data_IF_789560221537
#
_entry.id   IF_789560221537
#
_cell.length_a   1.000
_cell.length_b   1.000
_cell.length_c   1.000
_cell.angle_alpha   90.00
_cell.angle_beta   90.00
_cell.angle_gamma   90.00
#
_symmetry.space_group_name_H-M   'P 1'
#
loop_
_entity.id
_entity.type
_entity.pdbx_description
1 polymer ?
#
# COMPACT_ATOMS: atom_id res chain seq x y z
N UNK A 1 7.20 0.43 -24.01
CA UNK A 1 7.72 1.36 -22.87
C UNK A 1 5.98 1.34 -22.49
N UNK A 2 6.09 1.47 -21.16
CA UNK A 2 5.04 1.38 -20.38
C UNK A 2 5.40 2.74 -19.38
N UNK A 3 4.42 3.70 -18.97
CA UNK A 3 4.23 4.64 -17.90
C UNK A 3 3.06 4.50 -16.89
N UNK A 4 3.68 4.43 -15.66
CA UNK A 4 2.61 4.40 -14.88
C UNK A 4 2.61 5.93 -13.62
N UNK A 5 1.31 6.09 -13.51
CA UNK A 5 1.47 7.54 -12.60
C UNK A 5 0.32 6.90 -11.27
N UNK A 6 0.68 6.78 -10.12
CA UNK A 6 0.65 6.76 -8.82
C UNK A 6 0.32 7.81 -7.86
N UNK A 7 -0.49 7.86 -7.17
CA UNK A 7 -0.86 9.25 -6.14
C UNK A 7 -1.55 8.66 -5.21
N UNK A 8 -0.72 8.43 -3.68
CA UNK A 8 -1.15 8.14 -2.52
C UNK A 8 -1.28 9.58 -1.53
N UNK A 9 -2.23 9.15 -0.61
CA UNK A 9 -2.75 10.76 0.32
C UNK A 9 -2.51 9.76 1.94
N UNK A 10 -1.76 10.28 2.64
CA UNK A 10 -2.26 9.53 3.82
C UNK A 10 -2.93 10.83 5.02
N UNK A 11 -3.87 10.17 5.35
CA UNK A 11 -4.78 10.84 5.97
C UNK A 11 -5.23 10.44 7.42
N UNK A 12 -5.13 11.61 8.62
CA UNK A 12 -5.05 11.50 10.25
C UNK A 12 -3.80 10.11 10.56
N UNK A 13 -3.10 9.85 10.00
CA UNK A 13 -2.00 8.55 10.57
C UNK A 13 -2.69 7.07 10.27
N UNK A 14 -3.68 7.09 9.73
CA UNK A 14 -4.76 5.78 9.90
C UNK A 14 -5.36 5.36 8.07
N UNK A 15 -5.41 6.06 7.81
CA UNK A 15 -6.01 5.87 6.41
C UNK A 15 -4.91 6.42 5.29
N UNK A 16 -4.64 5.09 4.52
CA UNK A 16 -3.91 5.25 3.23
C UNK A 16 -5.25 5.52 2.12
N UNK A 17 -5.25 6.25 1.03
CA UNK A 17 -6.03 6.28 0.11
C UNK A 17 -5.25 6.78 -1.54
N UNK A 18 -5.40 5.68 -2.00
CA UNK A 18 -4.17 5.68 -3.27
C UNK A 18 -5.46 5.84 -4.69
N UNK A 19 -4.96 6.21 -5.81
CA UNK A 19 -5.13 5.70 -7.00
C UNK A 19 -3.68 6.00 -8.13
N UNK A 20 -3.98 5.17 -9.33
CA UNK A 20 -3.03 4.88 -9.91
C UNK A 20 -3.75 4.80 -11.76
N UNK A 21 -2.63 5.10 -12.54
CA UNK A 21 -3.54 5.02 -13.72
C UNK A 21 -2.19 4.53 -14.19
N UNK A 22 -2.28 3.47 -15.14
CA UNK A 22 -0.91 2.62 -16.33
C UNK A 22 -1.29 3.12 -18.00
N UNK A 23 -0.71 3.97 -18.39
CA UNK A 23 -1.05 4.32 -19.65
C UNK A 23 -1.02 3.39 -20.70
N UNK A 24 -2.16 2.74 -21.24
CA UNK A 24 -2.38 1.62 -22.01
C UNK A 24 -3.15 0.29 -21.41
N UNK A 25 -3.30 0.56 -20.26
CA UNK A 25 -3.62 -0.72 -19.62
C UNK A 25 -5.40 -0.26 -18.96
N UNK A 26 -5.38 0.27 -17.64
CA UNK A 26 -6.04 0.85 -17.10
C UNK A 26 -6.36 1.22 -16.02
N UNK A 27 -7.20 1.91 -14.78
CA UNK A 27 -6.90 2.94 -13.78
C UNK A 27 -7.39 1.93 -12.56
N UNK A 28 -6.51 2.57 -11.56
CA UNK A 28 -7.05 1.51 -10.04
C UNK A 28 -6.95 2.32 -9.43
N UNK A 29 -7.66 2.20 -7.99
CA UNK A 29 -7.61 2.49 -6.57
C UNK A 29 -7.64 1.60 -5.30
N UNK A 30 -6.63 2.37 -4.49
CA UNK A 30 -6.36 1.71 -3.16
C UNK A 30 -6.81 2.29 -2.14
N UNK A 31 -7.63 1.66 -0.98
CA UNK A 31 -7.59 2.05 0.25
C UNK A 31 -6.90 1.33 0.98
N UNK A 32 -6.59 1.54 1.88
CA UNK A 32 -5.67 1.10 3.24
C UNK A 32 -6.29 2.02 4.49
N UNK A 33 -6.79 0.63 5.88
CA UNK A 33 -6.82 1.04 6.76
C UNK A 33 -5.63 0.62 8.40
N UNK A 34 -5.03 1.29 8.73
CA UNK A 34 -4.53 0.86 9.67
C UNK A 34 -5.75 1.17 11.32
N UNK A 35 -5.10 -0.19 11.40
CA UNK A 35 -6.49 -0.83 12.76
C UNK A 35 -6.30 -0.48 13.64
N UNK A 36 -4.35 -0.83 13.86
CA UNK A 36 -3.61 -0.47 14.95
C UNK A 36 -2.35 -0.38 14.43
N UNK A 37 -1.18 0.07 15.43
CA UNK A 37 0.20 0.07 15.29
C UNK A 37 0.73 -1.13 14.25
N UNK A 38 0.25 -2.74 14.88
CA UNK A 38 0.92 -3.48 14.19
C UNK A 38 -0.55 -4.04 13.81
N UNK A 39 -1.06 -4.10 12.65
CA UNK A 39 -2.44 -4.50 11.79
C UNK A 39 -2.62 -3.33 10.75
N UNK A 40 -2.43 -3.21 9.62
CA UNK A 40 -3.22 -2.95 8.63
C UNK A 40 -4.15 -3.77 7.99
N UNK A 41 -5.02 -3.52 6.74
CA UNK A 41 -6.04 -3.70 6.13
C UNK A 41 -6.25 -3.00 5.09
N UNK A 42 -6.23 -3.43 3.97
CA UNK A 42 -6.30 -2.97 2.52
C UNK A 42 -7.34 -3.46 1.52
N UNK A 43 -7.57 -2.58 0.66
CA UNK A 43 -8.73 -3.25 -0.70
C UNK A 43 -8.21 -2.58 -1.86
N UNK A 44 -7.41 -2.84 -2.84
CA UNK A 44 -8.02 -2.52 -3.83
C UNK A 44 -8.29 -2.76 -5.27
N UNK A 45 -8.72 -2.02 -6.03
CA UNK A 45 -9.69 -2.12 -7.41
C UNK A 45 -9.31 -1.89 -8.84
N UNK A 46 -9.06 -2.59 -9.94
CA UNK A 46 -8.12 -1.99 -11.01
C UNK A 46 -9.24 -2.75 -12.06
N UNK A 47 -9.57 -1.40 -12.06
CA UNK A 47 -10.20 -1.21 -13.86
C UNK A 47 -9.62 -0.80 -14.96
N UNK A 48 -9.41 -2.18 -15.54
CA UNK A 48 -9.00 -2.35 -16.93
C UNK A 48 -9.82 -1.51 -17.83
N UNK A 49 -9.12 -0.49 -18.68
CA UNK A 49 -9.68 0.49 -19.60
C UNK A 49 -9.40 0.41 -20.94
N UNK A 50 -7.89 -0.75 -21.34
CA UNK A 50 -7.50 -1.28 -22.78
C UNK A 50 -8.56 -2.12 -23.53
N UNK A 51 -8.12 -2.45 -24.44
CA UNK A 51 -8.64 -3.15 -25.54
C UNK A 51 -9.05 -4.96 -24.76
N UNK A 52 -8.42 -4.83 -23.57
CA UNK A 52 -8.92 -6.37 -23.15
C UNK A 52 -9.88 -6.25 -21.95
N UNK A 53 -10.53 -5.50 -22.15
CA UNK A 53 -11.47 -5.07 -21.12
C UNK A 53 -13.05 -6.10 -21.47
N UNK A 54 -13.13 -6.52 -22.48
CA UNK A 54 -14.32 -7.39 -23.26
C UNK A 54 -14.06 -9.29 -22.09
N UNK A 55 -12.43 -9.38 -22.08
CA UNK A 55 -12.37 -10.66 -21.47
C UNK A 55 -11.76 -10.41 -19.98
N UNK A 56 -11.71 -8.99 -19.69
CA UNK A 56 -10.95 -8.56 -18.25
C UNK A 56 -12.28 -7.73 -16.96
N UNK A 57 -13.08 -8.43 -16.48
CA UNK A 57 -13.79 -7.42 -15.34
C UNK A 57 -13.54 -6.32 -14.68
N UNK A 58 -12.29 -6.10 -14.37
CA UNK A 58 -11.34 -5.39 -13.31
C UNK A 58 -10.95 -6.64 -12.36
N UNK A 59 -10.46 -6.52 -11.15
CA UNK A 59 -9.84 -7.12 -10.30
C UNK A 59 -9.85 -6.42 -8.78
N UNK A 60 -10.16 -7.38 -8.13
CA UNK A 60 -10.61 -7.20 -6.43
C UNK A 60 -9.64 -7.96 -5.54
N UNK A 61 -8.77 -6.85 -4.92
CA UNK A 61 -7.53 -7.59 -4.38
C UNK A 61 -8.14 -7.30 -2.57
N UNK A 62 -7.85 -7.58 -1.95
CA UNK A 62 -7.47 -7.63 -0.39
C UNK A 62 -6.14 -7.90 -0.05
N UNK A 63 -5.22 -6.65 0.95
CA UNK A 63 -4.25 -7.01 1.69
C UNK A 63 -4.06 -7.11 3.07
N UNK A 64 -3.35 -7.90 3.74
CA UNK A 64 -3.56 -7.60 5.14
C UNK A 64 -1.75 -7.37 5.31
N UNK A 65 -1.65 -6.50 6.34
CA UNK A 65 -0.31 -6.22 6.66
C UNK A 65 -0.19 -5.99 8.05
N UNK A 66 1.01 -6.48 9.05
CA UNK A 66 1.61 -6.44 10.12
C UNK A 66 3.07 -5.83 10.20
N UNK A 67 3.04 -4.47 10.69
CA UNK A 67 3.76 -3.97 11.46
C UNK A 67 4.97 -4.52 12.66
N UNK A 68 6.26 -5.46 12.59
CA UNK A 68 6.36 -5.67 13.60
C UNK A 68 7.57 -5.28 14.20
N UNK A 69 7.21 -4.56 15.26
CA UNK A 69 8.52 -3.41 16.08
C UNK A 69 9.44 -4.43 16.82
N UNK A 70 10.47 -4.92 15.99
CA UNK A 70 11.91 -5.24 17.01
C UNK A 70 12.26 -4.28 17.74
N UNK A 71 12.57 -4.87 19.19
CA UNK A 71 12.89 -4.09 20.42
C UNK A 71 14.39 -3.87 19.97
N UNK A 72 14.74 -2.97 19.44
CA UNK A 72 16.16 -2.35 19.47
C UNK A 72 16.86 -2.66 20.70
N UNK A 73 18.00 -3.30 20.66
CA UNK A 73 18.91 -3.47 22.25
C UNK A 73 19.50 -2.14 22.64
N UNK A 74 18.90 -1.80 23.93
CA UNK A 74 19.43 -0.51 24.40
C UNK A 74 20.94 -1.11 24.70
N UNK A 75 21.68 -0.45 23.64
CA UNK A 75 23.38 -0.97 24.19
C UNK A 75 23.35 0.44 25.20
N UNK A 76 23.61 0.44 26.69
CA UNK A 76 24.40 1.37 27.53
C UNK A 76 25.62 1.45 26.64
N UNK A 77 25.91 2.86 26.40
CA UNK A 77 27.12 3.32 25.86
C UNK A 77 28.13 3.48 27.33
N UNK A 78 27.58 3.01 28.51
CA UNK A 78 28.57 3.54 29.86
C UNK A 78 29.30 2.14 29.82
N UNK A 79 29.51 1.31 29.12
CA UNK A 79 30.07 -0.10 29.47
C UNK A 79 31.40 0.05 28.54
N UNK A 80 31.69 0.93 27.77
CA UNK A 80 32.49 1.17 26.86
C UNK A 80 34.07 1.73 26.88
N UNK A 81 34.01 2.19 28.33
CA UNK A 81 34.86 3.10 28.94
C UNK A 81 35.24 2.86 30.94
N UNK A 82 35.31 1.20 31.00
CA UNK A 82 35.88 0.74 32.37
C UNK A 82 36.74 -0.24 31.30
#
# INVERSE_FOLDING_TARGET
VSVDLTSNFYLNEQIWLGAFYRVGDGVGALVNFKISDVINIGYSFDYITSDLNPYANGSHEVMLGFDLPFPQPKCNCVDLHN
#
